data_IF_891475268768
#
_entry.id   IF_891475268768
#
_cell.length_a   1.000
_cell.length_b   1.000
_cell.length_c   1.000
_cell.angle_alpha   90.00
_cell.angle_beta   90.00
_cell.angle_gamma   90.00
#
_symmetry.space_group_name_H-M   'P 1'
#
loop_
_entity.id
_entity.type
_entity.pdbx_description
1 polymer ?
#
# COMPACT_ATOMS: atom_id res chain seq x y z
N UNK A 1 4.04 9.58 -12.61
CA UNK A 1 3.56 8.82 -11.82
C UNK A 1 4.16 8.19 -10.66
N UNK A 2 3.02 8.65 -9.74
CA UNK A 2 3.32 8.21 -8.70
C UNK A 2 2.75 7.06 -8.14
N UNK A 3 3.98 5.44 -7.47
CA UNK A 3 2.98 4.28 -6.94
C UNK A 3 3.49 4.52 -5.61
N UNK A 4 2.60 3.74 -4.74
CA UNK A 4 2.53 3.46 -3.31
C UNK A 4 2.41 2.21 -3.02
N UNK A 5 3.67 1.84 -1.93
CA UNK A 5 3.37 0.70 -1.10
C UNK A 5 3.43 0.63 -0.07
N UNK A 6 2.18 0.33 0.83
CA UNK A 6 1.70 0.17 2.40
C UNK A 6 2.24 -1.22 3.01
N UNK A 7 3.16 -0.81 3.43
CA UNK A 7 3.70 -2.02 4.72
C UNK A 7 3.40 -2.15 6.13
N UNK A 8 2.64 -2.98 6.60
CA UNK A 8 1.99 -3.26 8.11
C UNK A 8 1.81 -4.63 8.12
N UNK A 9 2.28 -5.04 9.51
CA UNK A 9 1.95 -6.51 10.07
C UNK A 9 0.32 -6.73 10.36
N UNK A 10 -0.57 -5.89 10.56
CA UNK A 10 -1.84 -5.64 10.68
C UNK A 10 -2.51 -5.63 9.18
N UNK A 11 -3.07 -6.59 8.79
CA UNK A 11 -4.35 -6.76 7.59
C UNK A 11 -5.16 -5.55 7.92
N UNK A 12 -5.76 -4.93 9.12
CA UNK A 12 -6.76 -4.27 8.70
C UNK A 12 -6.24 -3.01 9.12
N UNK A 13 -5.20 -2.39 9.48
CA UNK A 13 -4.37 -1.38 9.05
C UNK A 13 -3.90 -1.09 7.33
N UNK A 14 -3.26 -2.24 7.21
CA UNK A 14 -2.58 -2.63 5.66
C UNK A 14 -4.38 -2.27 4.36
N UNK A 15 -4.89 -2.65 4.89
CA UNK A 15 -6.09 -2.42 3.84
C UNK A 15 -6.76 -0.57 4.31
N UNK A 16 -7.00 -0.15 4.91
CA UNK A 16 -7.28 0.94 5.28
C UNK A 16 -6.46 2.07 5.08
N UNK A 17 -5.26 1.91 5.26
CA UNK A 17 -4.64 2.85 4.06
C UNK A 17 -4.20 2.52 3.15
N UNK A 18 -4.50 1.51 2.25
CA UNK A 18 -4.70 0.96 0.98
C UNK A 18 -5.36 2.20 0.34
N UNK A 19 -6.34 1.65 0.82
CA UNK A 19 -7.90 2.34 0.46
C UNK A 19 -7.83 4.10 0.57
N UNK A 20 -7.11 5.00 1.52
CA UNK A 20 -6.97 6.50 2.25
C UNK A 20 -5.93 6.70 1.13
N UNK A 21 -4.72 6.07 0.77
CA UNK A 21 -3.64 6.45 -0.43
C UNK A 21 -4.41 6.46 -1.52
N UNK A 22 -5.21 5.38 -1.74
CA UNK A 22 -5.91 5.40 -3.09
C UNK A 22 -6.74 6.45 -3.66
N UNK A 23 -6.94 7.43 -2.80
CA UNK A 23 -7.93 8.55 -2.84
C UNK A 23 -6.95 9.91 -2.99
N UNK A 24 -6.22 9.86 -2.64
CA UNK A 24 -4.99 10.95 -3.17
C UNK A 24 -4.66 11.16 -4.43
N UNK A 25 -4.77 12.22 -5.03
CA UNK A 25 -4.95 13.58 -6.35
C UNK A 25 -3.47 13.05 -6.92
N UNK A 26 -3.15 12.20 -7.97
CA UNK A 26 -1.78 12.58 -8.51
C UNK A 26 -1.42 10.91 -7.95
N UNK A 27 -2.30 9.98 -7.26
CA UNK A 27 -1.55 8.45 -6.59
C UNK A 27 -2.51 7.54 -7.85
N UNK A 28 -1.14 6.85 -8.64
CA UNK A 28 -1.36 5.84 -9.57
C UNK A 28 -2.19 4.38 -9.18
N UNK A 29 -0.59 4.01 -8.23
CA UNK A 29 -0.93 2.76 -7.60
C UNK A 29 -0.55 2.67 -6.36
N UNK A 30 -0.92 1.57 -5.80
CA UNK A 30 -1.23 1.58 -4.37
C UNK A 30 -0.79 -0.50 -3.85
N UNK A 31 -0.17 -0.78 -3.84
CA UNK A 31 0.25 -1.77 -3.55
C UNK A 31 0.50 -2.60 -2.04
N UNK A 32 0.17 -3.42 -1.73
CA UNK A 32 0.56 -3.57 0.09
C UNK A 32 2.04 -4.93 -0.01
N UNK A 33 2.11 -5.06 1.11
CA UNK A 33 3.14 -6.13 1.61
C UNK A 33 2.56 -6.21 2.89
N UNK A 34 3.14 -7.09 3.46
CA UNK A 34 2.99 -7.88 4.91
C UNK A 34 3.82 -7.70 5.48
N UNK A 35 4.97 -7.80 5.06
CA UNK A 35 6.89 -7.87 5.14
C UNK A 35 7.68 -7.60 3.71
N UNK A 36 8.91 -7.60 3.78
CA UNK A 36 9.85 -7.14 2.74
C UNK A 36 10.37 -7.97 1.81
N UNK A 37 9.94 -9.32 2.00
CA UNK A 37 9.98 -10.23 0.97
C UNK A 37 8.47 -10.69 0.27
N UNK A 38 7.56 -10.47 0.32
CA UNK A 38 6.54 -10.22 -0.39
C UNK A 38 6.70 -8.43 -1.68
N UNK A 39 8.21 -7.76 -1.27
CA UNK A 39 7.95 -6.61 -2.08
C UNK A 39 8.69 -6.81 -3.11
N UNK A 40 9.71 -8.02 -2.95
CA UNK A 40 10.40 -8.54 -3.98
C UNK A 40 10.33 -9.10 -5.04
N UNK A 41 9.28 -9.83 -5.17
CA UNK A 41 8.13 -11.07 -5.87
C UNK A 41 7.60 -9.96 -7.00
#
# INVERSE_FOLDING_TARGET
MTSVLVCDDSPLAREALRRAVATVPGVERVTTAANGEEVLR
#
